data_IF_871171212636
#
_entry.id   IF_871171212636
#
_cell.length_a   1.000
_cell.length_b   1.000
_cell.length_c   1.000
_cell.angle_alpha   90.00
_cell.angle_beta   90.00
_cell.angle_gamma   90.00
#
_symmetry.space_group_name_H-M   'P 1'
#
loop_
_entity.id
_entity.type
_entity.pdbx_description
1 polymer ?
#
# COMPACT_ATOMS: atom_id res chain seq x y z
N UNK A 1 -42.47 14.91 16.40
CA UNK A 1 -42.84 14.09 17.87
C UNK A 1 -42.36 14.64 18.97
N UNK A 2 -43.06 14.83 19.90
CA UNK A 2 -42.58 15.33 21.58
C UNK A 2 -41.36 13.85 21.87
N UNK A 3 -40.19 13.79 22.72
CA UNK A 3 -40.14 13.26 23.46
C UNK A 3 -40.90 12.18 24.62
N UNK A 4 -41.88 13.05 24.73
CA UNK A 4 -43.10 12.47 25.73
C UNK A 4 -44.07 11.21 25.01
N UNK A 5 -44.07 10.94 23.85
CA UNK A 5 -44.33 10.00 22.67
C UNK A 5 -43.07 8.90 22.45
N UNK A 6 -41.90 9.03 22.47
CA UNK A 6 -41.08 7.91 22.94
C UNK A 6 -41.03 7.00 23.90
N UNK A 7 -41.25 7.60 24.98
CA UNK A 7 -41.41 6.81 26.27
C UNK A 7 -42.13 6.20 26.17
N UNK A 8 -43.45 5.91 25.27
CA UNK A 8 -44.21 4.86 25.64
C UNK A 8 -43.81 3.79 25.26
N UNK A 9 -43.22 3.07 24.37
CA UNK A 9 -42.34 1.92 23.68
C UNK A 9 -41.33 1.01 24.55
N UNK A 10 -41.32 1.18 25.20
CA UNK A 10 -40.72 0.12 26.26
C UNK A 10 -40.93 -0.41 27.45
N UNK A 11 -41.82 -1.58 27.68
CA UNK A 11 -42.01 -1.82 28.42
C UNK A 11 -41.24 -2.25 29.87
N UNK A 12 -41.97 -2.19 31.10
CA UNK A 12 -41.33 -2.46 31.90
C UNK A 12 -41.32 -3.48 32.70
N UNK A 13 -40.37 -3.85 33.61
CA UNK A 13 -40.28 -5.10 34.30
C UNK A 13 -39.27 -4.66 35.53
N UNK A 14 -40.35 -5.41 36.60
CA UNK A 14 -39.78 -5.23 38.02
C UNK A 14 -39.20 -5.24 38.65
N UNK A 15 -39.10 -4.19 39.70
CA UNK A 15 -37.95 -4.28 41.24
C UNK A 15 -39.18 -5.14 41.75
N UNK A 16 -38.38 -6.07 42.78
CA UNK A 16 -39.16 -6.64 43.72
C UNK A 16 -39.40 -5.55 45.21
N UNK A 17 -40.47 -5.94 46.10
CA UNK A 17 -40.50 -5.15 46.93
C UNK A 17 -40.72 -5.66 48.53
N UNK A 18 -39.35 -5.50 49.49
CA UNK A 18 -38.63 -5.82 51.14
C UNK A 18 -38.07 -7.42 50.79
N UNK A 19 -37.44 -7.34 51.84
CA UNK A 19 -36.09 -7.97 52.22
C UNK A 19 -36.50 -9.45 53.62
N UNK A 20 -35.78 -10.40 53.41
CA UNK A 20 -36.08 -11.14 54.75
C UNK A 20 -35.09 -10.75 55.65
N UNK A 21 -35.38 -11.60 56.77
CA UNK A 21 -34.54 -11.21 58.12
C UNK A 21 -34.55 -12.00 59.11
N UNK A 22 -33.28 -12.70 59.02
CA UNK A 22 -32.59 -12.94 60.07
C UNK A 22 -33.27 -14.65 60.79
N UNK A 23 -32.30 -15.94 61.25
CA UNK A 23 -32.37 -16.41 62.26
C UNK A 23 -30.81 -16.31 63.08
N UNK A 24 -30.90 -16.76 64.17
CA UNK A 24 -29.91 -16.61 65.29
C UNK A 24 -30.18 -17.02 66.80
N UNK A 25 -29.62 -18.10 67.06
CA UNK A 25 -28.98 -18.39 68.91
C UNK A 25 -28.27 -19.24 68.56
N UNK A 26 -26.81 -20.39 69.56
CA UNK A 26 -26.49 -19.14 70.73
C UNK A 26 -25.58 -20.21 71.11
N UNK A 27 -24.29 -19.21 70.74
CA UNK A 27 -22.83 -19.61 72.30
C UNK A 27 -22.58 -20.99 72.56
N UNK A 28 -21.11 -20.60 73.12
CA UNK A 28 -20.18 -19.84 73.30
C UNK A 28 -18.92 -20.68 73.19
N UNK A 29 -17.51 -20.36 72.71
CA UNK A 29 -16.80 -19.73 74.22
C UNK A 29 -15.38 -19.16 72.75
N UNK A 30 -14.40 -18.35 73.43
CA UNK A 30 -13.64 -17.94 74.20
C UNK A 30 -13.06 -16.38 73.80
N UNK A 31 -13.09 -15.71 74.79
CA UNK A 31 -12.49 -13.98 74.67
C UNK A 31 -11.24 -13.88 74.45
N UNK A 32 -10.79 -13.95 73.08
CA UNK A 32 -9.27 -13.96 73.35
C UNK A 32 -9.16 -12.19 73.40
N UNK A 33 -9.08 -11.44 73.91
CA UNK A 33 -8.10 -10.48 74.08
C UNK A 33 -7.09 -10.19 73.29
N UNK A 34 -7.30 -9.16 72.09
CA UNK A 34 -6.55 -8.88 71.45
C UNK A 34 -5.85 -7.31 71.88
N UNK A 35 -4.12 -7.86 72.34
CA UNK A 35 -3.57 -6.39 72.87
C UNK A 35 -3.69 -5.83 71.68
N UNK A 36 -3.20 -4.24 72.44
CA UNK A 36 -2.96 -2.97 71.29
C UNK A 36 -1.64 -2.96 70.10
N UNK A 37 -1.51 -4.18 69.73
CA UNK A 37 -0.89 -4.98 68.33
C UNK A 37 -2.11 -5.01 67.71
N UNK A 38 -3.33 -5.08 67.91
CA UNK A 38 -4.25 -4.98 66.64
C UNK A 38 -4.61 -3.80 66.08
N UNK A 39 -3.95 -2.84 66.48
CA UNK A 39 -4.13 -1.06 66.02
C UNK A 39 -3.14 -0.53 65.21
N UNK A 40 -1.78 -1.96 64.88
CA UNK A 40 -0.81 -1.18 63.84
C UNK A 40 -1.14 -1.58 62.11
N UNK A 41 -1.00 -0.15 61.72
CA UNK A 41 -2.13 -0.50 60.07
C UNK A 41 -1.16 -1.42 59.41
N UNK A 42 -0.02 -1.40 59.54
CA UNK A 42 1.22 -2.53 58.36
C UNK A 42 0.96 -4.05 58.70
N UNK A 43 -0.01 -4.91 58.29
CA UNK A 43 -0.15 -6.37 58.49
C UNK A 43 -1.41 -6.85 56.99
N UNK A 44 -1.31 -6.00 56.13
CA UNK A 44 -2.57 -6.94 55.40
C UNK A 44 -1.80 -6.12 54.05
N UNK A 45 -0.58 -6.80 53.29
CA UNK A 45 0.10 -6.33 52.42
C UNK A 45 1.21 -7.77 52.46
N UNK A 46 1.23 -8.98 52.65
CA UNK A 46 1.89 -9.70 51.58
C UNK A 46 1.45 -10.31 50.13
N UNK A 47 2.16 -9.16 49.01
CA UNK A 47 1.82 -8.85 48.05
C UNK A 47 1.67 -10.51 47.25
N UNK A 48 0.43 -10.94 47.04
CA UNK A 48 0.28 -11.73 46.18
C UNK A 48 0.65 -12.16 44.97
N UNK A 49 2.18 -12.81 44.40
CA UNK A 49 2.81 -12.77 42.85
C UNK A 49 2.30 -13.57 42.03
N UNK A 50 0.45 -13.85 42.54
CA UNK A 50 -0.30 -14.24 41.41
C UNK A 50 -0.96 -13.09 40.33
N UNK A 51 -1.24 -12.10 41.55
CA UNK A 51 -2.60 -10.93 41.55
C UNK A 51 -2.03 -9.89 40.06
N UNK A 52 -0.67 -10.13 40.02
CA UNK A 52 -0.54 -8.80 38.51
C UNK A 52 -0.55 -9.52 37.40
N UNK A 53 -0.99 -10.95 37.41
CA UNK A 53 -1.35 -11.41 36.31
C UNK A 53 -2.42 -11.19 34.98
N UNK A 54 -3.32 -10.27 35.83
CA UNK A 54 -4.23 -10.08 35.51
C UNK A 54 -4.94 -8.64 35.23
N UNK A 55 -4.06 -7.99 35.63
CA UNK A 55 -3.96 -6.50 35.09
C UNK A 55 -3.87 -6.25 33.91
N UNK A 56 -5.19 -6.56 33.06
CA UNK A 56 -5.22 -5.63 31.88
C UNK A 56 -4.15 -4.78 31.29
N UNK A 57 -3.60 -4.95 30.25
CA UNK A 57 -2.32 -4.21 29.77
C UNK A 57 -3.21 -2.74 29.90
N UNK A 58 -2.67 -1.74 31.08
CA UNK A 58 -3.09 -0.35 30.48
C UNK A 58 -3.00 0.14 29.18
N UNK A 59 -4.45 0.06 28.16
CA UNK A 59 -3.88 0.42 27.33
C UNK A 59 -3.30 1.70 27.38
N UNK A 60 -2.09 1.82 26.56
CA UNK A 60 -0.96 3.11 26.30
C UNK A 60 -1.43 3.31 25.33
N UNK A 61 -2.64 4.00 25.46
CA UNK A 61 -3.27 4.70 24.19
C UNK A 61 -2.43 6.07 24.26
N UNK A 62 -1.60 5.98 23.07
CA UNK A 62 -0.51 6.60 22.70
C UNK A 62 -0.44 8.25 23.01
N UNK A 63 0.49 8.82 23.85
CA UNK A 63 0.40 10.00 24.88
C UNK A 63 -0.35 11.56 23.77
N UNK A 64 -1.44 11.23 23.79
CA UNK A 64 -1.96 12.52 22.85
C UNK A 64 -1.43 13.83 22.84
N UNK A 65 -0.66 13.71 22.32
CA UNK A 65 0.09 15.10 21.98
C UNK A 65 -1.05 16.21 21.92
N UNK A 66 -2.11 16.99 23.29
CA UNK A 66 -2.67 17.82 22.91
C UNK A 66 -1.97 19.26 22.29
N UNK A 67 -2.32 19.05 21.00
CA UNK A 67 -1.69 20.17 20.06
C UNK A 67 -2.52 21.37 20.39
N UNK A 68 -1.84 22.15 21.30
CA UNK A 68 -2.29 23.61 21.78
C UNK A 68 -2.58 24.33 19.99
N UNK A 69 -3.67 24.60 19.89
CA UNK A 69 -4.11 25.49 18.59
C UNK A 69 -3.41 27.14 18.40
N UNK A 70 -2.85 27.84 19.56
CA UNK A 70 -2.61 28.46 19.63
C UNK A 70 -1.02 28.95 19.46
N UNK A 71 -0.22 27.52 19.24
CA UNK A 71 0.95 27.51 18.85
C UNK A 71 1.31 27.10 17.47
N UNK A 72 -0.25 26.87 16.58
CA UNK A 72 0.04 25.86 15.11
C UNK A 72 -0.84 27.45 14.71
N UNK A 73 -0.33 28.48 14.41
CA UNK A 73 -1.33 29.45 14.02
C UNK A 73 -1.35 29.15 12.43
N UNK A 74 -0.48 28.68 11.73
CA UNK A 74 -0.64 27.58 10.23
C UNK A 74 -2.10 26.79 10.08
N UNK A 75 -2.60 27.09 9.46
CA UNK A 75 -3.52 25.49 8.92
C UNK A 75 -2.58 24.68 8.29
N UNK A 76 -3.00 23.25 8.14
CA UNK A 76 -2.22 22.10 7.09
C UNK A 76 -2.05 22.46 6.31
N UNK A 77 -3.29 22.92 5.02
CA UNK A 77 -3.34 24.10 3.87
C UNK A 77 -2.00 24.50 3.61
N UNK A 78 -1.91 25.59 4.74
CA UNK A 78 -0.91 26.86 4.27
C UNK A 78 0.63 26.12 4.27
N UNK A 79 0.69 24.86 5.22
CA UNK A 79 1.74 23.98 5.60
C UNK A 79 2.31 23.29 4.28
N UNK A 80 1.13 22.75 3.83
CA UNK A 80 1.41 21.90 2.45
C UNK A 80 1.69 22.55 1.06
N UNK A 81 1.07 23.63 1.04
CA UNK A 81 1.22 24.92 0.11
C UNK A 81 2.69 25.55 -0.10
N UNK A 82 3.43 25.79 1.72
CA UNK A 82 4.60 26.24 2.04
C UNK A 82 5.76 25.31 1.11
N UNK A 83 4.97 23.78 1.10
CA UNK A 83 6.21 22.64 0.52
C UNK A 83 6.04 22.67 -1.22
N UNK A 84 4.85 23.29 -1.59
CA UNK A 84 4.48 23.05 -3.35
C UNK A 84 5.19 24.03 -3.82
N UNK A 85 6.07 23.64 -4.66
CA UNK A 85 6.67 24.84 -5.37
C UNK A 85 5.60 25.45 -6.29
N UNK A 86 5.93 26.71 -6.40
CA UNK A 86 5.04 27.92 -7.27
C UNK A 86 5.20 27.97 -8.24
N UNK A 87 5.00 26.58 -9.46
CA UNK A 87 5.08 26.68 -10.84
C UNK A 87 4.17 27.82 -11.34
N UNK A 88 3.99 28.92 -12.02
CA UNK A 88 2.76 28.68 -13.11
C UNK A 88 2.35 28.13 -14.12
N UNK A 89 1.03 27.48 -14.04
CA UNK A 89 0.84 26.64 -15.10
C UNK A 89 0.96 26.84 -16.57
N UNK A 90 1.69 25.97 -17.31
CA UNK A 90 1.57 26.16 -18.97
C UNK A 90 0.91 25.12 -19.59
N UNK A 91 0.37 25.68 -20.55
CA UNK A 91 -0.70 24.58 -21.58
C UNK A 91 0.69 24.24 -22.74
N UNK A 92 0.87 23.01 -22.92
CA UNK A 92 1.72 23.06 -24.13
C UNK A 92 0.74 22.43 -25.35
N UNK A 93 -0.52 21.92 -25.10
CA UNK A 93 -1.37 21.45 -26.65
C UNK A 93 -2.00 22.31 -27.19
N UNK A 94 -2.78 21.94 -28.09
CA UNK A 94 -4.24 23.13 -28.74
C UNK A 94 -4.84 23.55 -27.79
N UNK A 95 -5.73 24.37 -28.15
CA UNK A 95 -6.61 25.05 -27.54
C UNK A 95 -7.79 23.66 -27.36
N UNK A 96 -8.47 23.55 -26.42
CA UNK A 96 -9.45 22.98 -25.91
C UNK A 96 -10.93 23.14 -27.26
N UNK A 97 -10.89 22.27 -27.82
CA UNK A 97 -12.39 21.91 -29.03
C UNK A 97 -13.63 22.63 -27.98
N UNK A 98 -14.20 23.68 -28.42
CA UNK A 98 -15.62 24.02 -27.99
C UNK A 98 -16.90 23.07 -28.37
N UNK A 99 -16.78 22.87 -26.82
CA UNK A 99 -17.91 21.93 -27.25
C UNK A 99 -19.48 22.36 -27.69
N UNK A 100 -19.73 21.95 -27.88
CA UNK A 100 -21.19 22.54 -28.68
C UNK A 100 -22.38 22.23 -27.84
N UNK A 101 -23.11 23.71 -27.80
CA UNK A 101 -23.76 23.54 -26.38
C UNK A 101 -25.00 22.60 -26.80
N UNK A 102 -25.37 22.06 -25.96
CA UNK A 102 -26.57 21.07 -25.62
C UNK A 102 -27.71 21.45 -26.12
N UNK A 103 -28.08 20.72 -27.33
CA UNK A 103 -29.31 20.78 -27.84
C UNK A 103 -30.32 21.24 -26.81
N UNK A 104 -30.80 22.91 -26.38
CA UNK A 104 -32.13 22.91 -25.47
C UNK A 104 -33.23 21.74 -25.83
N UNK A 105 -33.62 20.71 -24.94
CA UNK A 105 -34.79 19.98 -24.76
C UNK A 105 -35.83 20.82 -25.02
N UNK A 106 -36.73 20.41 -25.86
CA UNK A 106 -38.34 21.36 -25.89
C UNK A 106 -38.66 20.74 -24.42
N UNK A 107 -40.30 21.75 -24.37
CA UNK A 107 -40.61 21.59 -22.79
C UNK A 107 -41.62 20.12 -22.67
N UNK A 108 -42.12 19.89 -23.98
CA UNK A 108 -42.59 18.57 -23.94
C UNK A 108 -41.53 17.46 -23.55
N UNK A 109 -40.31 17.15 -24.09
CA UNK A 109 -39.41 16.50 -23.44
C UNK A 109 -38.74 16.70 -22.31
N UNK A 110 -39.30 17.88 -21.72
CA UNK A 110 -38.84 18.25 -20.13
C UNK A 110 -39.84 17.85 -19.60
N UNK A 111 -40.89 18.13 -19.82
CA UNK A 111 -42.06 17.28 -18.92
C UNK A 111 -42.34 15.99 -18.91
N UNK A 112 -41.83 14.72 -20.10
CA UNK A 112 -41.58 13.60 -20.18
C UNK A 112 -40.30 12.66 -18.75
N UNK A 113 -39.10 13.72 -19.31
CA UNK A 113 -38.42 13.96 -18.51
C UNK A 113 -38.59 14.14 -16.99
N UNK A 114 -39.20 14.86 -16.64
CA UNK A 114 -39.61 15.27 -15.50
C UNK A 114 -40.83 14.05 -14.78
N UNK A 115 -41.21 13.36 -15.15
CA UNK A 115 -42.37 12.50 -15.14
C UNK A 115 -41.70 10.91 -15.01
N UNK A 116 -40.16 10.84 -15.82
CA UNK A 116 -39.71 9.69 -15.58
C UNK A 116 -38.65 9.72 -14.47
N UNK A 117 -38.60 10.76 -14.25
CA UNK A 117 -38.01 11.46 -12.64
C UNK A 117 -38.01 11.28 -11.40
N UNK A 118 -39.67 11.91 -11.26
CA UNK A 118 -40.32 11.39 -10.31
C UNK A 118 -41.29 9.98 -9.84
N UNK A 119 -40.49 8.87 -10.82
CA UNK A 119 -40.78 7.76 -11.42
C UNK A 119 -39.50 6.59 -10.75
N UNK A 120 -38.10 7.40 -10.78
CA UNK A 120 -36.78 7.04 -10.99
C UNK A 120 -36.72 6.54 -12.25
N UNK A 121 -36.92 6.67 -13.10
CA UNK A 121 -37.27 5.79 -14.51
C UNK A 121 -35.68 6.25 -15.71
N UNK A 122 -35.73 7.81 -15.43
CA UNK A 122 -34.47 8.38 -15.70
C UNK A 122 -33.39 8.23 -15.92
N UNK A 123 -32.28 7.37 -16.72
CA UNK A 123 -31.59 7.20 -16.91
C UNK A 123 -30.39 8.41 -17.85
N UNK A 124 -29.36 7.96 -17.33
CA UNK A 124 -28.37 8.98 -18.60
C UNK A 124 -27.58 7.80 -19.03
N UNK A 125 -27.21 7.99 -20.35
CA UNK A 125 -26.43 7.21 -21.67
C UNK A 125 -25.11 7.24 -21.03
N UNK A 126 -24.44 6.03 -20.66
CA UNK A 126 -22.85 6.21 -19.77
C UNK A 126 -22.19 6.62 -20.88
N UNK A 127 -22.13 5.90 -22.03
CA UNK A 127 -21.43 6.14 -23.72
C UNK A 127 -21.27 7.65 -24.05
N UNK A 128 -22.79 8.53 -23.61
CA UNK A 128 -22.69 9.81 -23.97
C UNK A 128 -21.77 11.19 -23.07
N UNK A 129 -21.41 10.91 -22.06
CA UNK A 129 -20.71 11.42 -20.97
C UNK A 129 -19.57 11.14 -21.03
N UNK A 130 -19.13 11.99 -21.70
CA UNK A 130 -17.47 12.32 -21.60
C UNK A 130 -16.63 12.62 -20.40
N UNK A 131 -15.95 11.55 -19.82
CA UNK A 131 -14.72 11.46 -19.25
C UNK A 131 -14.13 12.63 -18.81
N UNK A 132 -14.07 13.85 -18.58
CA UNK A 132 -12.82 14.65 -18.82
C UNK A 132 -11.77 14.53 -17.47
N UNK A 133 -10.75 14.94 -17.93
CA UNK A 133 -9.66 13.41 -17.36
C UNK A 133 -8.28 14.42 -16.60
N UNK A 134 -8.63 15.38 -16.95
CA UNK A 134 -7.24 16.40 -16.52
C UNK A 134 -7.18 16.39 -15.25
N UNK A 135 -7.82 16.17 -14.51
CA UNK A 135 -7.99 16.03 -13.21
C UNK A 135 -7.07 14.73 -12.43
N UNK A 136 -7.32 13.64 -13.18
CA UNK A 136 -7.19 12.25 -13.43
C UNK A 136 -5.77 12.17 -13.48
N UNK A 137 -5.09 12.69 -14.65
CA UNK A 137 -4.03 12.68 -15.16
C UNK A 137 -3.14 13.82 -14.06
N UNK A 138 -3.32 14.94 -13.35
CA UNK A 138 -3.13 15.63 -12.37
C UNK A 138 -2.79 14.96 -10.84
N UNK A 139 -3.55 13.78 -10.56
CA UNK A 139 -3.63 12.89 -9.54
C UNK A 139 -2.96 12.10 -9.28
N UNK A 140 -2.53 11.30 -10.58
CA UNK A 140 -1.23 10.42 -11.35
C UNK A 140 0.05 11.13 -11.24
N UNK A 141 0.24 12.51 -11.32
CA UNK A 141 1.59 13.24 -11.57
C UNK A 141 1.74 12.73 -12.78
N UNK A 142 0.89 12.47 -14.35
CA UNK A 142 1.51 12.10 -15.72
C UNK A 142 2.54 12.94 -16.27
N UNK A 143 1.57 13.87 -16.15
CA UNK A 143 2.17 15.56 -16.97
C UNK A 143 3.89 15.59 -16.33
N UNK A 144 3.62 16.15 -14.32
CA UNK A 144 4.66 16.07 -13.79
C UNK A 144 6.18 15.68 -14.24
N UNK A 145 5.46 14.18 -14.61
CA UNK A 145 6.73 12.96 -14.64
C UNK A 145 7.82 12.90 -16.06
N UNK A 146 6.51 13.23 -16.72
CA UNK A 146 6.85 13.55 -18.74
C UNK A 146 7.07 14.54 -19.25
N UNK A 147 6.99 15.68 -18.70
CA UNK A 147 7.40 17.47 -19.01
C UNK A 147 7.83 18.20 -17.80
N UNK A 148 7.56 17.77 -16.89
CA UNK A 148 7.79 19.07 -15.40
C UNK A 148 6.74 19.47 -15.02
N UNK A 149 7.21 19.65 -13.39
CA UNK A 149 6.30 20.61 -12.79
C UNK A 149 5.68 21.74 -13.31
N UNK A 150 4.60 22.11 -13.32
CA UNK A 150 3.39 23.06 -13.95
C UNK A 150 3.04 22.72 -15.64
N UNK A 151 3.70 21.75 -16.54
CA UNK A 151 3.19 21.62 -17.41
C UNK A 151 1.90 20.60 -17.45
N UNK A 152 1.19 21.29 -18.06
CA UNK A 152 -0.17 20.35 -18.67
C UNK A 152 -0.84 20.00 -20.69
N UNK A 153 -1.26 19.70 -21.08
CA UNK A 153 -2.49 20.17 -21.87
C UNK A 153 -3.98 18.86 -21.48
N UNK A 154 -4.41 19.28 -22.60
CA UNK A 154 -6.23 19.31 -22.76
C UNK A 154 -6.17 17.95 -24.27
N UNK A 155 -6.93 17.49 -23.57
CA UNK A 155 -7.23 15.85 -24.60
C UNK A 155 -8.11 16.52 -25.82
N UNK A 156 -7.42 16.95 -26.99
CA UNK A 156 -8.14 17.52 -28.12
C UNK A 156 -8.23 16.47 -29.44
N UNK A 157 -7.76 15.36 -28.97
CA UNK A 157 -8.43 14.06 -30.41
C UNK A 157 -8.69 12.90 -29.25
N UNK A 158 -9.60 12.33 -30.03
CA UNK A 158 -10.00 11.45 -29.77
C UNK A 158 -8.80 9.94 -30.11
N UNK A 159 -8.84 9.56 -29.30
CA UNK A 159 -7.63 7.88 -28.94
C UNK A 159 -8.15 6.83 -28.43
N UNK A 160 -8.33 6.08 -29.12
CA UNK A 160 -9.08 4.62 -28.12
C UNK A 160 -7.99 3.45 -28.50
N UNK A 161 -7.64 2.83 -27.58
CA UNK A 161 -6.28 2.04 -27.67
C UNK A 161 -7.19 0.49 -26.90
N UNK A 162 -6.87 -0.39 -27.35
CA UNK A 162 -7.12 -1.69 -26.87
C UNK A 162 -6.18 -2.82 -26.64
N UNK A 163 -6.25 -3.62 -25.72
CA UNK A 163 -5.38 -4.96 -25.66
C UNK A 163 -6.67 -5.72 -25.90
N UNK A 164 -6.82 -6.74 -27.50
CA UNK A 164 -7.94 -7.82 -27.53
C UNK A 164 -9.35 -6.52 -26.81
N UNK A 165 -9.93 -7.76 -25.78
CA UNK A 165 -10.81 -7.16 -25.54
C UNK A 165 -11.23 -6.04 -24.54
N UNK A 166 -9.76 -5.65 -23.97
CA UNK A 166 -9.26 -4.51 -22.93
C UNK A 166 -9.22 -3.27 -23.20
N UNK A 167 -10.04 -2.68 -23.21
CA UNK A 167 -9.68 -0.94 -23.44
C UNK A 167 -8.82 -0.26 -22.10
N UNK A 168 -7.88 0.54 -23.14
CA UNK A 168 -7.10 1.55 -22.33
C UNK A 168 -7.64 2.86 -22.03
N UNK A 169 -8.07 3.25 -20.68
CA UNK A 169 -8.61 4.61 -20.33
C UNK A 169 -7.57 5.02 -19.13
N UNK A 170 -8.25 5.85 -18.41
CA UNK A 170 -7.46 7.00 -17.41
C UNK A 170 -7.05 6.08 -16.05
N UNK A 171 -5.87 5.05 -16.07
CA UNK A 171 -5.55 4.44 -14.32
C UNK A 171 -6.02 3.50 -14.41
N UNK A 172 -6.94 2.56 -15.29
CA UNK A 172 -7.31 1.44 -15.56
C UNK A 172 -6.56 0.30 -15.19
N UNK A 173 -6.31 -0.75 -14.91
CA UNK A 173 -5.39 -1.99 -14.52
C UNK A 173 -5.08 -2.93 -15.28
N UNK A 174 -4.19 -3.20 -16.24
CA UNK A 174 -4.16 -4.38 -17.00
C UNK A 174 -2.74 -5.32 -16.70
N UNK A 175 -2.77 -6.71 -16.39
CA UNK A 175 -1.97 -7.45 -16.58
C UNK A 175 -0.62 -7.15 -18.01
N UNK A 176 0.11 -7.62 -17.28
CA UNK A 176 1.41 -7.47 -18.39
C UNK A 176 1.57 -8.85 -19.05
N UNK A 177 0.63 -10.01 -19.30
CA UNK A 177 0.22 -10.68 -19.87
C UNK A 177 -0.81 -10.32 -21.14
N UNK A 178 -1.81 -9.62 -21.15
CA UNK A 178 -2.67 -9.37 -21.78
C UNK A 178 -2.20 -8.01 -22.33
N UNK A 179 -1.14 -7.08 -22.16
CA UNK A 179 -0.55 -6.07 -23.08
C UNK A 179 0.77 -6.74 -23.54
N UNK A 180 0.99 -7.94 -23.79
CA UNK A 180 1.68 -9.40 -24.22
C UNK A 180 1.71 -8.93 -25.88
N UNK A 181 0.97 -9.02 -26.85
CA UNK A 181 0.70 -8.55 -27.97
C UNK A 181 0.68 -7.19 -28.69
N UNK A 182 1.11 -6.68 -29.16
CA UNK A 182 0.69 -5.29 -30.17
C UNK A 182 -1.05 -4.67 -29.43
N UNK A 183 -1.21 -3.65 -29.31
CA UNK A 183 -2.32 -3.33 -29.38
C UNK A 183 -3.31 -2.45 -30.19
N UNK A 184 -4.24 -2.42 -30.25
CA UNK A 184 -4.97 -1.63 -31.34
C UNK A 184 -5.14 -0.79 -30.95
N UNK A 185 -5.17 0.77 -32.18
CA UNK A 185 -5.35 1.88 -31.82
C UNK A 185 -5.82 2.46 -32.82
N UNK A 186 -7.02 3.21 -32.68
CA UNK A 186 -7.81 3.80 -33.46
C UNK A 186 -7.40 5.39 -33.25
N UNK A 187 -7.08 6.23 -34.07
CA UNK A 187 -7.14 7.63 -34.15
C UNK A 187 -8.27 8.42 -35.06
N UNK A 188 -8.56 9.04 -33.96
CA UNK A 188 -9.26 10.24 -35.12
C UNK A 188 -8.55 11.19 -35.72
N UNK A 189 -9.47 10.97 -37.46
CA UNK A 189 -8.54 12.13 -38.08
C UNK A 189 -9.29 13.48 -37.99
N UNK A 190 -8.65 14.32 -38.07
CA UNK A 190 -8.89 15.84 -38.21
C UNK A 190 -8.43 16.81 -39.11
N UNK A 191 -7.17 16.55 -40.02
CA UNK A 191 -6.62 17.31 -40.85
C UNK A 191 -5.97 16.37 -42.12
N UNK A 192 -6.49 16.62 -42.91
CA UNK A 192 -6.12 15.81 -43.88
C UNK A 192 -4.33 16.55 -44.12
N UNK A 193 -3.59 15.36 -44.50
CA UNK A 193 -1.95 15.83 -44.67
C UNK A 193 -1.42 16.09 -43.79
N UNK A 194 -1.90 16.39 -42.45
CA UNK A 194 -0.93 16.19 -41.02
C UNK A 194 -0.47 14.83 -40.61
N UNK A 195 0.00 14.75 -39.98
CA UNK A 195 0.67 13.24 -39.46
C UNK A 195 0.69 13.31 -37.83
N UNK A 196 0.65 12.08 -37.44
CA UNK A 196 0.42 11.28 -35.89
C UNK A 196 1.90 10.68 -35.54
N UNK A 197 2.10 11.42 -34.26
CA UNK A 197 2.95 10.09 -33.72
C UNK A 197 2.63 9.77 -32.35
N UNK A 198 2.79 8.52 -32.26
CA UNK A 198 2.75 7.91 -31.00
C UNK A 198 3.84 7.06 -29.92
N UNK A 199 3.54 7.64 -28.90
CA UNK A 199 4.59 7.62 -27.90
C UNK A 199 3.58 6.36 -27.06
N UNK A 200 4.38 4.97 -26.37
CA UNK A 200 4.21 4.11 -25.49
C UNK A 200 4.73 4.35 -23.91
N UNK A 201 5.45 4.68 -23.21
CA UNK A 201 6.26 4.81 -22.04
C UNK A 201 5.89 4.60 -20.51
N UNK A 202 6.61 3.71 -20.29
CA UNK A 202 6.77 3.13 -18.58
C UNK A 202 7.61 4.33 -18.12
N UNK A 203 6.44 5.39 -17.10
CA UNK A 203 7.15 6.13 -16.33
C UNK A 203 7.96 5.45 -15.28
N UNK A 204 7.61 5.01 -14.31
CA UNK A 204 7.85 4.11 -13.16
C UNK A 204 9.00 2.95 -13.43
N UNK A 205 9.34 2.48 -15.06
CA UNK A 205 10.25 1.11 -15.09
C UNK A 205 11.62 1.19 -15.49
N UNK A 206 12.36 2.34 -15.46
CA UNK A 206 13.47 2.44 -15.17
C UNK A 206 14.65 2.01 -13.74
N UNK A 207 15.12 0.87 -14.41
CA UNK A 207 16.25 0.25 -13.62
C UNK A 207 17.48 0.68 -13.36
N UNK A 208 17.96 1.70 -14.50
CA UNK A 208 19.38 2.31 -14.58
C UNK A 208 19.41 3.50 -13.86
N UNK A 209 18.82 4.51 -14.19
CA UNK A 209 18.58 6.12 -13.16
C UNK A 209 17.56 6.36 -12.93
N UNK A 210 17.98 7.16 -11.86
CA UNK A 210 16.94 7.99 -11.07
C UNK A 210 15.71 9.09 -12.07
N UNK A 211 16.38 9.10 -13.04
CA UNK A 211 15.44 9.87 -14.01
C UNK A 211 15.32 9.78 -15.28
N UNK A 212 14.13 9.49 -16.09
CA UNK A 212 14.26 9.36 -17.54
C UNK A 212 12.94 8.12 -17.25
N UNK A 213 12.46 7.70 -18.40
CA UNK A 213 11.20 7.00 -18.62
C UNK A 213 11.39 5.74 -19.74
N UNK A 214 11.35 5.14 -19.81
CA UNK A 214 11.56 3.53 -20.97
C UNK A 214 10.67 3.70 -21.84
N UNK A 215 11.00 3.55 -23.23
CA UNK A 215 10.21 3.62 -24.45
C UNK A 215 9.79 1.97 -24.61
N UNK A 216 8.27 1.52 -24.38
CA UNK A 216 8.14 0.04 -25.22
C UNK A 216 7.00 0.06 -26.27
N UNK A 217 7.20 1.58 -27.18
CA UNK A 217 6.88 1.65 -28.13
C UNK A 217 6.57 3.00 -28.94
N UNK A 218 7.44 3.17 -30.06
CA UNK A 218 7.18 4.67 -30.62
C UNK A 218 6.94 4.59 -32.34
N UNK A 219 6.04 5.01 -32.45
CA UNK A 219 5.67 4.83 -33.80
C UNK A 219 5.32 6.17 -34.51
N UNK A 220 6.17 6.73 -35.52
CA UNK A 220 6.25 7.96 -36.14
C UNK A 220 5.77 8.80 -37.46
N UNK A 221 5.27 9.69 -37.63
CA UNK A 221 4.81 10.09 -39.05
C UNK A 221 3.85 9.25 -39.36
N UNK A 222 2.92 8.93 -38.87
CA UNK A 222 1.50 8.10 -38.97
C UNK A 222 0.36 8.83 -39.77
N UNK A 223 0.35 9.07 -41.26
CA UNK A 223 -0.27 10.05 -42.14
C UNK A 223 -2.03 10.31 -41.23
N UNK A 224 -2.11 11.22 -40.76
CA UNK A 224 -3.61 11.45 -40.31
C UNK A 224 -4.77 10.39 -41.02
N UNK A 225 -5.61 9.88 -40.70
CA UNK A 225 -6.95 9.09 -40.71
C UNK A 225 -6.91 7.59 -41.42
N UNK A 226 -5.28 7.33 -41.13
CA UNK A 226 -4.92 6.06 -41.52
C UNK A 226 -4.32 5.24 -40.00
N UNK A 227 -3.96 3.95 -40.14
CA UNK A 227 -4.01 2.61 -39.05
C UNK A 227 -2.08 2.93 -38.97
N UNK A 228 -2.22 3.01 -37.60
CA UNK A 228 -0.64 2.81 -37.16
C UNK A 228 0.28 2.02 -38.14
N UNK A 229 0.09 1.00 -38.70
CA UNK A 229 0.73 0.39 -40.01
C UNK A 229 1.18 0.92 -40.94
N UNK A 230 0.75 2.04 -41.04
CA UNK A 230 1.37 3.16 -42.33
C UNK A 230 2.50 4.03 -41.57
N UNK A 231 2.64 4.17 -40.54
CA UNK A 231 3.75 4.83 -39.51
C UNK A 231 4.77 3.98 -39.65
N UNK A 232 6.52 5.20 -39.18
CA UNK A 232 7.57 4.32 -39.08
C UNK A 232 7.49 3.70 -37.63
N UNK A 233 8.05 2.66 -37.49
CA UNK A 233 8.33 2.41 -36.06
C UNK A 233 9.75 2.25 -35.37
N UNK A 234 9.53 3.28 -35.20
CA UNK A 234 11.40 3.72 -34.56
C UNK A 234 11.91 3.10 -33.44
N UNK A 235 10.57 2.18 -32.38
CA UNK A 235 10.90 1.66 -31.65
C UNK A 235 10.03 0.11 -31.43
N UNK A 236 10.41 -1.00 -31.71
CA UNK A 236 9.85 -1.74 -31.84
C UNK A 236 8.99 -2.56 -30.53
N UNK A 237 7.64 -2.75 -30.47
CA UNK A 237 7.11 -2.94 -29.38
C UNK A 237 7.39 -4.22 -28.51
N UNK A 238 7.78 -3.66 -27.30
CA UNK A 238 7.94 -4.60 -26.14
C UNK A 238 6.91 -4.26 -25.08
N UNK A 239 6.49 -5.52 -24.44
CA UNK A 239 5.50 -5.75 -23.43
C UNK A 239 5.96 -5.15 -22.19
N UNK A 240 5.10 -3.83 -21.59
CA UNK A 240 5.06 -3.88 -20.24
C UNK A 240 6.02 -4.90 -19.50
N UNK A 241 7.25 -4.05 -19.20
CA UNK A 241 8.07 -4.31 -17.74
C UNK A 241 8.12 -4.00 -16.09
N UNK A 242 6.85 -4.26 -15.58
CA UNK A 242 7.51 -4.03 -14.01
C UNK A 242 7.46 -5.44 -13.56
N UNK A 243 8.75 -5.20 -12.67
CA UNK A 243 9.43 -5.34 -12.15
C UNK A 243 8.58 -6.21 -10.83
N UNK A 244 8.80 -7.40 -10.21
CA UNK A 244 8.52 -7.96 -8.77
C UNK A 244 9.02 -7.09 -8.13
N UNK A 245 8.05 -6.72 -6.94
CA UNK A 245 8.10 -6.37 -5.86
C UNK A 245 8.22 -4.56 -5.92
N UNK A 246 8.06 -3.52 -7.28
CA UNK A 246 8.42 -3.12 -7.48
C UNK A 246 6.69 -1.81 -7.23
N UNK A 247 5.64 -2.59 -7.12
CA UNK A 247 4.32 -2.02 -7.62
C UNK A 247 3.69 -2.65 -8.80
N UNK A 248 2.96 -0.77 -8.67
CA UNK A 248 2.19 -0.39 -9.87
C UNK A 248 2.93 0.10 -10.88
N UNK A 249 3.20 -0.07 -12.41
CA UNK A 249 4.17 1.28 -13.01
C UNK A 249 2.76 1.78 -14.02
N UNK A 250 3.13 3.16 -13.82
CA UNK A 250 2.15 3.82 -14.74
C UNK A 250 2.78 3.75 -16.55
N UNK A 251 2.26 3.54 -17.05
CA UNK A 251 2.17 3.01 -18.92
C UNK A 251 1.22 4.34 -19.63
N UNK A 252 2.02 5.20 -19.91
CA UNK A 252 0.98 6.45 -21.10
C UNK A 252 1.16 6.11 -22.12
N UNK A 253 0.38 6.40 -22.79
CA UNK A 253 0.31 6.76 -24.25
C UNK A 253 -0.16 8.18 -24.78
N UNK A 254 1.16 8.79 -25.12
CA UNK A 254 0.69 10.39 -25.74
C UNK A 254 0.84 9.77 -26.89
N UNK A 255 0.30 10.87 -27.72
CA UNK A 255 0.07 11.16 -29.06
C UNK A 255 0.36 12.69 -29.43
N UNK A 256 0.94 12.78 -30.15
CA UNK A 256 1.53 14.12 -30.61
C UNK A 256 1.02 14.43 -32.58
N UNK A 257 0.51 15.84 -32.81
CA UNK A 257 0.43 16.15 -34.09
C UNK A 257 1.26 17.12 -34.47
N UNK A 258 1.62 16.89 -35.63
CA UNK A 258 2.52 17.72 -36.47
C UNK A 258 1.81 17.83 -38.26
N UNK A 259 2.40 19.03 -38.57
CA UNK A 259 1.71 19.20 -39.89
C UNK A 259 2.91 18.75 -41.03
N UNK A 260 4.19 17.97 -40.43
CA UNK A 260 5.70 18.11 -41.17
C UNK A 260 6.09 16.77 -40.61
N UNK A 261 6.24 15.65 -41.54
CA UNK A 261 7.22 14.44 -40.90
C UNK A 261 8.87 15.18 -40.07
N UNK A 262 8.69 14.41 -38.78
CA UNK A 262 9.51 14.36 -38.00
C UNK A 262 10.75 13.51 -38.56
N UNK A 263 12.03 14.49 -38.38
CA UNK A 263 13.30 13.65 -38.97
C UNK A 263 13.84 13.66 -37.62
N UNK A 264 13.99 14.29 -36.83
CA UNK A 264 14.73 13.89 -35.29
C UNK A 264 13.87 13.24 -34.43
N UNK A 265 14.21 11.87 -34.78
CA UNK A 265 13.24 11.09 -33.78
C UNK A 265 14.52 10.44 -32.95
N UNK A 266 14.40 9.74 -31.62
CA UNK A 266 15.47 9.32 -30.83
C UNK A 266 16.00 7.98 -31.53
N UNK A 267 17.22 8.05 -31.07
CA UNK A 267 18.53 6.60 -32.38
C UNK A 267 18.19 6.04 -31.04
N UNK A 268 17.51 4.65 -31.03
CA UNK A 268 17.46 3.54 -30.35
C UNK A 268 18.18 2.30 -31.07
N UNK A 269 19.81 2.51 -30.38
CA UNK A 269 20.79 2.14 -31.39
C UNK A 269 20.16 0.44 -30.96
N UNK A 270 19.70 0.33 -30.17
CA UNK A 270 19.70 -1.58 -29.82
C UNK A 270 18.54 -1.72 -29.34
N UNK A 271 17.90 -3.19 -28.83
CA UNK A 271 16.62 -3.99 -29.03
C UNK A 271 16.92 -3.87 -27.13
N UNK A 272 17.72 -3.51 -26.98
CA UNK A 272 17.91 -3.59 -25.41
C UNK A 272 17.49 -2.73 -24.15
N UNK A 273 16.92 -3.15 -22.85
CA UNK A 273 16.17 -1.82 -21.96
C UNK A 273 17.05 -1.06 -21.71
N UNK A 274 18.34 -0.68 -21.57
CA UNK A 274 19.13 0.08 -21.49
C UNK A 274 18.91 1.22 -23.04
N UNK A 275 18.92 0.97 -23.68
CA UNK A 275 19.02 2.00 -25.03
C UNK A 275 17.48 2.37 -24.72
N UNK A 276 16.85 1.81 -24.41
CA UNK A 276 15.46 2.30 -24.49
C UNK A 276 14.98 3.20 -23.27
N UNK A 277 16.10 3.70 -22.16
CA UNK A 277 15.59 5.07 -21.41
C UNK A 277 15.93 6.62 -22.28
N UNK A 278 14.56 6.94 -22.03
CA UNK A 278 15.12 8.55 -22.36
C UNK A 278 13.80 9.49 -21.53
N UNK A 279 14.34 10.65 -21.46
CA UNK A 279 13.80 11.90 -21.15
C UNK A 279 12.57 12.32 -22.11
N UNK A 280 11.45 12.35 -22.09
CA UNK A 280 10.26 12.87 -22.96
C UNK A 280 10.66 14.51 -23.18
N UNK A 281 11.00 15.23 -21.75
CA UNK A 281 11.41 16.76 -21.53
C UNK A 281 11.99 17.24 -22.66
N UNK A 282 13.25 16.39 -22.45
CA UNK A 282 14.37 16.67 -23.15
C UNK A 282 13.81 16.55 -24.77
N UNK A 283 13.04 15.25 -25.25
CA UNK A 283 13.25 15.15 -26.81
C UNK A 283 11.72 16.23 -27.30
N UNK A 284 10.98 16.45 -26.08
CA UNK A 284 9.68 17.68 -26.33
C UNK A 284 10.55 18.72 -26.84
N UNK A 285 11.74 19.34 -26.18
CA UNK A 285 12.15 20.54 -26.31
C UNK A 285 13.08 20.47 -27.37
N UNK A 286 13.38 20.04 -27.85
CA UNK A 286 14.03 19.46 -29.04
C UNK A 286 13.33 19.90 -30.35
N UNK A 287 11.78 19.27 -30.29
CA UNK A 287 11.48 19.07 -31.07
C UNK A 287 9.86 20.29 -31.20
N UNK A 288 9.54 21.18 -30.08
CA UNK A 288 8.56 21.98 -30.01
C UNK A 288 7.83 22.74 -30.81
N UNK A 289 8.79 23.42 -31.65
CA UNK A 289 8.29 23.84 -33.19
C UNK A 289 7.66 23.13 -33.95
N UNK A 290 7.78 21.47 -33.75
CA UNK A 290 7.40 20.89 -35.27
C UNK A 290 6.21 19.94 -34.56
N UNK A 291 6.82 19.28 -33.19
CA UNK A 291 5.33 18.47 -32.56
C UNK A 291 4.27 19.03 -31.75
N UNK A 292 3.34 18.90 -31.46
CA UNK A 292 2.34 19.54 -30.34
C UNK A 292 1.93 18.41 -29.87
N UNK A 293 1.30 18.36 -28.23
CA UNK A 293 0.56 16.93 -27.64
C UNK A 293 -0.81 16.94 -28.33
N UNK A 294 -1.48 16.11 -28.76
CA UNK A 294 -2.90 15.85 -28.92
C UNK A 294 -3.95 15.17 -27.94
N UNK A 295 -3.50 14.03 -27.77
CA UNK A 295 -4.44 13.21 -26.45
C UNK A 295 -3.14 12.25 -25.18
N UNK A 296 -3.86 12.34 -24.77
CA UNK A 296 -2.85 11.20 -23.66
C UNK A 296 -3.82 10.14 -22.98
N UNK A 297 -3.53 8.95 -22.98
CA UNK A 297 -3.96 8.10 -22.23
C UNK A 297 -3.10 7.26 -20.95
N UNK A 298 -3.68 6.31 -19.96
CA UNK A 298 -2.65 5.68 -19.60
C UNK A 298 -3.29 4.71 -18.58
N UNK A 299 -2.50 3.90 -18.58
CA UNK A 299 -3.08 2.23 -18.02
C UNK A 299 -1.90 2.08 -16.61
N UNK A 300 -2.67 1.05 -15.58
CA UNK A 300 -1.78 0.95 -14.58
C UNK A 300 -1.32 -0.51 -14.94
N UNK A 301 0.00 -1.29 -14.45
CA UNK A 301 -0.11 -2.40 -14.52
C UNK A 301 1.15 -2.96 -13.96
N UNK A 302 1.30 -4.56 -12.83
CA UNK A 302 1.54 -5.12 -12.21
C UNK A 302 2.38 -6.28 -12.83
N UNK A 303 3.57 -6.63 -11.68
CA UNK A 303 4.53 -7.72 -12.11
C UNK A 303 3.52 -9.10 -12.27
N UNK A 304 4.23 -9.83 -13.60
CA UNK A 304 2.96 -10.81 -13.72
C UNK A 304 4.09 -11.83 -14.46
N UNK A 305 3.95 -13.51 -14.63
CA UNK A 305 5.17 -14.10 -15.34
C UNK A 305 5.36 -14.34 -16.02
N UNK A 306 4.94 -13.44 -17.28
CA UNK A 306 4.57 -13.24 -18.63
C UNK A 306 5.75 -12.01 -18.74
N UNK A 307 5.96 -11.11 -17.56
CA UNK A 307 7.04 -10.27 -17.38
C UNK A 307 8.91 -11.36 -17.65
N UNK A 308 8.47 -12.30 -16.22
CA UNK A 308 9.60 -13.18 -16.57
C UNK A 308 10.32 -13.52 -17.49
N UNK A 309 9.14 -14.23 -18.33
CA UNK A 309 9.93 -14.81 -19.40
C UNK A 309 10.28 -14.01 -20.67
N UNK A 310 9.38 -12.74 -20.49
CA UNK A 310 10.02 -11.93 -21.52
C UNK A 310 11.43 -11.44 -20.91
N UNK A 311 11.91 -10.95 -19.82
CA UNK A 311 13.22 -10.71 -19.52
C UNK A 311 14.05 -11.29 -19.36
N UNK A 312 13.76 -12.65 -19.26
CA UNK A 312 14.43 -13.90 -19.81
C UNK A 312 15.29 -14.01 -21.25
N UNK A 313 13.70 -14.18 -21.77
CA UNK A 313 13.99 -14.28 -23.60
C UNK A 313 15.37 -12.97 -23.77
N UNK A 314 15.05 -11.39 -23.40
CA UNK A 314 15.90 -10.68 -23.41
C UNK A 314 17.16 -10.76 -22.76
N UNK A 315 17.64 -12.36 -22.71
CA UNK A 315 19.27 -12.66 -21.67
C UNK A 315 19.20 -11.83 -20.26
N UNK A 316 18.25 -10.95 -19.82
CA UNK A 316 18.17 -10.07 -18.77
C UNK A 316 17.50 -11.27 -17.51
N UNK A 317 17.92 -11.36 -16.09
CA UNK A 317 17.86 -12.07 -14.93
C UNK A 317 16.81 -11.03 -14.54
N UNK A 318 15.37 -11.96 -14.16
CA UNK A 318 14.33 -11.05 -13.27
C UNK A 318 14.91 -10.05 -11.93
N UNK A 319 14.85 -9.17 -11.83
CA UNK A 319 15.16 -8.68 -10.28
C UNK A 319 13.65 -8.95 -9.67
N UNK A 320 14.42 -8.60 -8.37
CA UNK A 320 13.36 -9.08 -6.97
C UNK A 320 13.69 -7.66 -7.00
N UNK A 321 12.36 -6.89 -6.11
CA UNK A 321 12.15 -6.15 -5.46
C UNK A 321 11.40 -6.31 -4.00
N UNK A 322 12.43 -5.58 -2.85
CA UNK A 322 11.06 -5.71 -1.45
C UNK A 322 11.31 -4.30 -0.92
N UNK A 323 9.85 -4.25 -0.65
CA UNK A 323 9.71 -2.87 0.65
C UNK A 323 10.30 -2.30 1.38
N UNK A 324 11.87 -2.23 1.59
CA UNK A 324 12.53 -2.08 2.91
C UNK A 324 11.51 -0.67 3.69
N UNK A 325 10.70 -1.20 4.53
CA UNK A 325 10.28 -0.10 6.02
C UNK A 325 11.20 0.32 6.64
N UNK A 326 11.27 1.78 7.02
CA UNK A 326 12.36 2.58 7.37
C UNK A 326 12.24 1.62 9.20
N UNK A 327 13.42 1.81 10.01
CA UNK A 327 13.80 1.04 11.04
C UNK A 327 13.18 1.98 12.00
N UNK A 328 12.75 1.06 13.02
CA UNK A 328 11.82 2.12 13.84
C UNK A 328 12.81 2.52 14.73
N UNK A 329 11.81 3.80 14.99
CA UNK A 329 12.82 4.45 16.10
C UNK A 329 13.17 4.48 17.39
N UNK A 330 14.36 3.98 17.63
CA UNK A 330 14.49 3.36 18.81
C UNK A 330 14.95 4.65 19.99
N UNK A 331 15.02 5.28 20.92
CA UNK A 331 15.44 5.68 22.15
C UNK A 331 17.05 5.25 22.30
N UNK A 332 17.66 6.02 22.45
CA UNK A 332 19.19 5.60 23.22
C UNK A 332 19.08 4.85 24.35
N UNK A 333 19.81 3.51 24.29
CA UNK A 333 19.89 2.68 24.99
C UNK A 333 20.53 2.86 26.81
N UNK A 334 19.75 2.96 27.55
CA UNK A 334 20.16 3.45 28.99
C UNK A 334 19.72 2.11 29.40
N UNK A 335 21.22 2.00 30.74
CA UNK A 335 21.43 0.67 32.05
C UNK A 335 20.42 0.85 32.88
N UNK A 336 19.35 2.12 33.27
CA UNK A 336 18.58 2.24 33.77
C UNK A 336 17.46 2.86 33.24
N UNK A 337 16.57 2.73 32.57
CA UNK A 337 15.36 3.12 31.99
C UNK A 337 14.62 4.21 33.37
N UNK A 338 14.10 5.24 32.74
CA UNK A 338 13.19 6.22 34.15
C UNK A 338 11.80 6.22 34.29
N UNK A 339 11.38 5.22 33.08
CA UNK A 339 10.04 4.64 33.35
C UNK A 339 10.17 3.01 32.84
N UNK A 340 9.26 2.23 33.98
CA UNK A 340 9.01 0.69 34.13
C UNK A 340 8.74 0.70 32.65
N UNK A 341 9.89 -0.46 32.14
CA UNK A 341 9.39 -1.14 30.83
C UNK A 341 9.41 -2.65 31.01
N UNK A 342 8.69 -3.34 30.31
CA UNK A 342 9.27 -4.64 29.92
C UNK A 342 10.84 -5.20 29.94
N UNK A 343 11.14 -5.64 31.00
CA UNK A 343 12.49 -6.14 30.10
C UNK A 343 12.51 -6.91 29.60
N UNK A 344 12.12 -7.83 29.04
CA UNK A 344 12.06 -8.88 27.33
C UNK A 344 11.94 -7.58 26.41
N UNK A 345 10.99 -6.52 25.94
CA UNK A 345 10.80 -6.03 25.45
C UNK A 345 11.52 -4.86 25.15
N UNK A 346 11.98 -4.48 26.15
CA UNK A 346 13.28 -3.31 26.55
C UNK A 346 14.34 -4.00 25.79
N UNK A 347 14.31 -5.18 26.27
CA UNK A 347 16.22 -5.63 25.54
C UNK A 347 16.06 -5.54 24.28
N UNK A 348 14.84 -7.01 24.03
CA UNK A 348 14.77 -7.07 22.10
C UNK A 348 14.54 -6.10 21.31
N UNK A 349 13.89 -5.08 21.49
CA UNK A 349 14.09 -3.27 20.81
C UNK A 349 15.83 -2.91 20.45
N UNK A 350 16.95 -3.92 21.01
CA UNK A 350 18.46 -3.48 21.06
C UNK A 350 18.92 -4.15 20.82
N UNK A 351 18.26 -5.65 20.42
CA UNK A 351 18.86 -6.57 20.18
C UNK A 351 18.64 -6.96 18.62
N UNK A 352 19.54 -7.87 17.97
CA UNK A 352 19.20 -7.83 16.63
C UNK A 352 17.93 -8.99 16.08
N UNK A 353 17.24 -7.78 15.15
CA UNK A 353 15.77 -8.20 15.12
C UNK A 353 16.19 -9.81 14.31
N UNK A 354 16.77 -10.24 14.02
CA UNK A 354 16.83 -11.82 13.18
C UNK A 354 17.73 -12.38 13.97
N UNK A 355 18.09 -12.46 15.34
CA UNK A 355 17.79 -13.04 16.59
C UNK A 355 16.73 -13.29 17.65
N UNK A 356 16.15 -12.44 17.55
CA UNK A 356 14.86 -12.10 17.74
C UNK A 356 14.08 -12.73 17.34
N UNK A 357 13.56 -13.05 16.20
CA UNK A 357 12.95 -13.60 15.09
C UNK A 357 13.30 -15.25 14.97
N UNK A 358 14.57 -15.77 15.22
CA UNK A 358 14.62 -17.33 15.15
C UNK A 358 14.31 -17.39 16.27
N UNK A 359 14.42 -16.98 17.72
CA UNK A 359 14.39 -17.35 18.53
C UNK A 359 12.69 -17.26 18.83
N UNK A 360 12.05 -16.51 18.72
CA UNK A 360 10.63 -16.72 17.99
C UNK A 360 9.94 -17.66 17.55
N UNK A 361 10.65 -18.00 16.48
CA UNK A 361 10.48 -18.83 15.61
C UNK A 361 10.71 -20.38 15.83
N UNK A 362 11.91 -20.54 16.74
CA UNK A 362 11.78 -21.71 17.25
C UNK A 362 11.07 -22.20 18.50
N UNK A 363 10.51 -21.05 19.29
CA UNK A 363 9.78 -21.09 20.11
C UNK A 363 8.07 -21.14 19.82
N UNK A 364 7.56 -20.94 18.65
CA UNK A 364 6.79 -21.56 17.42
C UNK A 364 6.78 -22.70 17.46
N UNK A 365 7.67 -23.12 16.46
CA UNK A 365 7.82 -24.20 16.51
C UNK A 365 7.84 -25.44 17.17
N UNK A 366 8.86 -25.47 18.78
CA UNK A 366 8.24 -26.14 20.01
C UNK A 366 7.11 -25.84 19.88
N UNK A 367 5.93 -25.07 19.84
CA UNK A 367 4.94 -25.13 20.62
C UNK A 367 3.99 -25.45 19.59
N UNK A 368 4.30 -25.43 17.95
CA UNK A 368 3.38 -26.61 17.44
C UNK A 368 3.63 -27.63 16.63
N UNK A 369 4.66 -28.53 17.63
CA UNK A 369 4.81 -29.83 17.65
C UNK A 369 5.82 -30.49 16.38
N UNK A 370 6.24 -29.66 15.48
CA UNK A 370 6.93 -30.09 13.95
C UNK A 370 7.99 -31.04 14.77
N UNK A 371 7.51 -32.27 13.90
CA UNK A 371 9.06 -33.54 14.23
C UNK A 371 10.33 -33.17 13.61
N UNK A 372 10.96 -32.01 13.23
CA UNK A 372 11.90 -31.76 13.05
C UNK A 372 12.75 -31.05 14.18
N UNK A 373 12.28 -30.48 14.97
CA UNK A 373 12.64 -29.57 16.39
C UNK A 373 13.83 -30.49 17.13
N UNK A 374 14.60 -29.98 16.96
CA UNK A 374 16.12 -30.55 17.56
C UNK A 374 16.07 -29.31 19.06
N UNK A 375 15.73 -30.17 19.85
CA UNK A 375 15.64 -29.75 21.56
C UNK A 375 17.02 -29.20 21.81
N UNK A 376 17.06 -28.18 22.27
CA UNK A 376 18.52 -27.47 22.48
C UNK A 376 19.25 -28.22 23.89
N UNK A 377 20.59 -28.33 23.57
CA UNK A 377 21.05 -28.78 24.91
C UNK A 377 20.93 -28.86 26.07
N UNK A 378 20.37 -29.99 26.61
CA UNK A 378 20.40 -29.13 28.51
C UNK A 378 21.17 -29.01 29.42
N UNK A 379 21.79 -28.21 30.35
CA UNK A 379 22.83 -27.55 31.24
C UNK A 379 22.59 -28.05 32.44
N UNK A 380 22.55 -28.84 33.23
CA UNK A 380 22.49 -29.25 34.87
C UNK A 380 22.83 -27.94 35.76
N UNK A 381 21.68 -27.25 36.26
CA UNK A 381 22.12 -26.12 37.12
C UNK A 381 23.00 -26.11 37.86
N UNK A 382 23.26 -27.19 38.69
CA UNK A 382 24.54 -28.18 39.42
C UNK A 382 25.03 -28.82 39.03
N UNK A 383 25.47 -28.30 38.31
CA UNK A 383 26.83 -29.47 37.33
C UNK A 383 28.28 -29.50 38.10
N UNK A 384 28.63 -28.13 38.93
CA UNK A 384 29.75 -28.16 39.75
C UNK A 384 29.87 -29.31 40.46
N UNK A 385 28.59 -29.00 41.48
CA UNK A 385 28.44 -29.93 42.66
C UNK A 385 27.99 -31.58 42.04
N UNK A 386 27.18 -31.64 40.87
CA UNK A 386 26.73 -33.02 40.57
C UNK A 386 28.09 -33.80 39.85
N UNK A 387 29.07 -33.03 39.68
CA UNK A 387 30.50 -33.80 39.14
C UNK A 387 30.91 -34.17 40.10
N UNK A 388 31.15 -33.78 41.50
CA UNK A 388 32.03 -34.01 42.40
C UNK A 388 31.37 -34.77 43.61
N UNK A 389 29.90 -34.93 43.48
CA UNK A 389 29.37 -35.89 44.29
C UNK A 389 28.48 -37.09 44.12
N UNK A 390 28.46 -37.12 42.32
CA UNK A 390 27.75 -38.64 41.92
C UNK A 390 28.99 -38.81 40.75
N UNK A 391 28.29 -40.35 41.40
CA UNK A 391 29.33 -41.15 39.75
C UNK A 391 29.66 -41.00 38.34
N UNK A 392 30.60 -41.25 37.48
CA UNK A 392 30.55 -40.60 36.25
C UNK A 392 29.20 -40.56 35.65
N UNK A 393 28.60 -41.72 35.74
CA UNK A 393 27.64 -42.73 35.05
C UNK A 393 26.16 -41.73 35.36
N UNK A 394 26.06 -41.82 36.32
CA UNK A 394 25.05 -40.75 37.50
C UNK A 394 24.59 -39.25 36.24
N UNK A 395 25.93 -38.80 36.41
CA UNK A 395 26.29 -37.33 35.84
C UNK A 395 26.16 -37.43 34.47
N UNK A 396 26.59 -38.39 33.97
CA UNK A 396 26.44 -38.88 32.33
C UNK A 396 24.81 -38.80 32.09
N UNK A 397 24.02 -39.19 32.93
CA UNK A 397 22.61 -39.75 32.56
C UNK A 397 21.60 -38.58 32.81
N UNK A 398 22.26 -37.38 33.86
CA UNK A 398 21.55 -36.18 34.22
C UNK A 398 21.92 -35.41 33.22
N UNK A 399 22.65 -35.38 32.39
CA UNK A 399 23.31 -34.35 31.27
C UNK A 399 22.31 -34.63 29.77
N UNK A 400 22.77 -36.35 29.74
CA UNK A 400 21.38 -37.00 29.21
C UNK A 400 19.99 -36.23 28.99
N UNK A 401 19.46 -36.58 30.28
CA UNK A 401 17.74 -36.56 30.55
C UNK A 401 17.43 -37.96 30.52
N UNK A 402 18.43 -38.92 31.00
CA UNK A 402 17.80 -40.26 30.43
C UNK A 402 17.15 -40.82 31.88
N UNK A 403 16.16 -41.71 31.68
CA UNK A 403 15.92 -42.12 33.23
C UNK A 403 14.38 -42.11 33.09
N UNK A 404 13.58 -41.82 34.03
CA UNK A 404 12.38 -42.26 35.04
C UNK A 404 11.83 -40.73 34.80
N UNK A 405 12.37 -39.57 34.18
CA UNK A 405 11.89 -38.29 34.05
C UNK A 405 11.80 -37.94 32.66
N UNK A 406 12.70 -38.78 31.57
CA UNK A 406 12.56 -38.43 30.55
C UNK A 406 11.05 -38.05 29.69
N UNK A 407 10.48 -39.15 29.78
CA UNK A 407 9.10 -38.99 29.68
C UNK A 407 8.26 -37.38 30.30
N UNK A 408 8.89 -36.79 31.12
CA UNK A 408 8.26 -35.50 31.34
C UNK A 408 8.54 -34.31 30.27
N UNK A 409 9.81 -34.72 29.98
CA UNK A 409 10.13 -33.27 28.89
C UNK A 409 10.49 -33.80 27.24
N UNK A 410 9.73 -35.10 27.08
CA UNK A 410 10.02 -35.78 25.87
C UNK A 410 9.26 -36.70 25.84
N UNK A 411 7.94 -36.29 25.55
CA UNK A 411 6.19 -36.34 25.51
C UNK A 411 6.69 -37.64 24.10
N UNK A 412 6.40 -38.72 23.99
CA UNK A 412 6.42 -40.01 22.79
C UNK A 412 5.17 -40.22 22.75
N UNK A 413 3.85 -39.42 23.50
CA UNK A 413 2.31 -39.93 23.03
C UNK A 413 1.85 -38.78 22.14
N UNK A 414 2.33 -38.67 21.88
CA UNK A 414 2.62 -38.13 20.21
C UNK A 414 2.94 -38.29 18.88
N UNK A 415 3.31 -39.28 18.23
CA UNK A 415 3.39 -40.11 16.96
C UNK A 415 1.81 -39.51 15.89
#
# INVERSE_FOLDING_TARGET
MSAKQYARLVPKAHRAQRTPVIDRPMRPRMIAWAGPAAFYPNRFYEIDKWYKGRIDKPEQLPKLHIIDPTNHLHSLAEFLDKEKRKCTPCNIGFAPRQKQPAVPKTDAQREEMERKSRKMELLVDPDSTNFATLAVLNHYKVFEHLFGAGVYFDNVQDLDISFGEHGVYYGNTLSADVASSRPQVQIESIKTGAYNTLFMINLDGNPFEKEGSVAHWVVANIPDGKGVEEGNEVVKYVQPLPFYGSGFHRIAFILFRHDKPVKSLPQFNSDSLDARVFSMSHFYKQNEDVITPSSILFFQTTYDDSVRKQLHKMGLKSPIYEYKYNEPLKPAQREFPKKPQPFDLYLDMYRDPKEVEQELLEERLKRAQLDDYQAPKWLDPNYNENKKNLPPWQHRRILAREGRYRALYNNVVKS
#
